data_IF_872912153163
#
_entry.id   IF_872912153163
#
_cell.length_a   1.000
_cell.length_b   1.000
_cell.length_c   1.000
_cell.angle_alpha   90.00
_cell.angle_beta   90.00
_cell.angle_gamma   90.00
#
_symmetry.space_group_name_H-M   'P 1'
#
loop_
_entity.id
_entity.type
_entity.pdbx_description
1 polymer ?
#
# COMPACT_ATOMS: atom_id res chain seq x y z
N UNK A 1 8.48 -0.17 3.08
CA UNK A 1 7.61 -0.67 2.41
C UNK A 1 7.65 -0.20 1.10
N UNK A 2 6.67 -0.76 0.14
CA UNK A 2 6.27 0.16 -0.64
C UNK A 2 4.84 -0.32 -1.44
N UNK A 3 4.25 0.76 -1.42
CA UNK A 3 2.71 0.57 -1.35
C UNK A 3 2.45 2.03 -2.60
N UNK A 4 1.45 1.86 -3.52
CA UNK A 4 0.94 2.69 -4.78
C UNK A 4 -0.41 2.47 -4.10
N UNK A 5 -1.11 4.27 -4.11
CA UNK A 5 -2.00 4.22 -3.29
C UNK A 5 -2.48 4.94 -4.49
N UNK A 6 -3.57 4.67 -5.38
CA UNK A 6 -4.20 4.64 -6.77
C UNK A 6 -4.62 5.80 -6.40
N UNK A 7 -5.52 6.49 -5.54
CA UNK A 7 -6.95 7.33 -5.21
C UNK A 7 -5.79 8.62 -5.27
N UNK A 8 -4.74 8.36 -4.94
CA UNK A 8 -3.70 9.99 -4.61
C UNK A 8 -2.47 9.79 -5.13
N UNK A 9 -2.57 9.02 -6.43
CA UNK A 9 -1.16 8.62 -7.18
C UNK A 9 0.19 8.98 -6.34
N UNK A 10 0.58 8.59 -5.84
CA UNK A 10 1.46 8.27 -4.49
C UNK A 10 1.87 7.03 -3.84
N UNK A 11 3.32 6.90 -3.71
CA UNK A 11 3.47 5.65 -3.31
C UNK A 11 3.91 5.80 -1.69
N UNK A 12 3.43 5.08 -0.49
CA UNK A 12 4.00 5.02 0.63
C UNK A 12 5.43 4.48 0.97
N UNK A 13 6.11 4.64 1.50
CA UNK A 13 8.03 3.70 1.79
C UNK A 13 8.15 3.90 2.81
N UNK A 14 7.19 4.50 4.12
CA UNK A 14 7.52 4.14 5.74
C UNK A 14 6.34 4.04 6.40
N UNK A 15 5.69 3.38 7.23
CA UNK A 15 4.51 3.70 8.28
C UNK A 15 5.49 3.14 9.65
N UNK A 16 5.03 4.28 10.22
CA UNK A 16 5.46 4.11 11.70
C UNK A 16 4.68 3.90 12.80
N UNK A 17 5.49 3.04 14.32
CA UNK A 17 4.18 2.46 14.70
C UNK A 17 3.00 3.39 15.56
N UNK A 18 3.36 4.52 15.44
CA UNK A 18 2.13 5.77 15.82
C UNK A 18 1.18 5.63 14.83
N UNK A 19 1.63 5.33 13.83
CA UNK A 19 0.44 5.29 12.03
C UNK A 19 0.74 6.86 11.54
N UNK A 20 2.05 7.32 11.47
CA UNK A 20 2.43 8.69 10.24
C UNK A 20 2.77 7.46 9.12
N UNK A 21 2.38 8.50 8.19
CA UNK A 21 3.18 7.48 6.94
C UNK A 21 4.12 8.50 6.07
N UNK A 22 5.58 7.62 5.11
CA UNK A 22 5.97 8.81 4.45
C UNK A 22 5.78 8.30 2.49
N UNK A 23 5.25 9.31 2.04
CA UNK A 23 5.15 9.18 0.66
C UNK A 23 7.02 9.79 0.26
N UNK A 24 6.79 9.27 -0.82
CA UNK A 24 7.89 8.65 -1.47
C UNK A 24 8.76 10.36 -1.52
N UNK A 25 8.28 11.22 -1.88
CA UNK A 25 8.33 12.69 -2.09
C UNK A 25 8.44 13.49 -1.17
N UNK A 26 7.80 13.51 0.26
CA UNK A 26 7.37 13.64 1.49
C UNK A 26 7.88 13.52 2.90
N UNK A 27 7.63 14.23 3.87
CA UNK A 27 7.64 14.42 5.37
C UNK A 27 7.09 13.09 5.56
N UNK A 28 7.60 12.63 6.99
CA UNK A 28 6.84 11.92 7.79
C UNK A 28 5.84 12.74 8.51
N UNK A 29 4.08 12.19 8.27
CA UNK A 29 3.27 12.99 8.40
C UNK A 29 1.87 11.97 8.96
N UNK A 30 1.57 12.40 9.46
CA UNK A 30 0.33 11.83 9.73
C UNK A 30 -1.54 11.51 8.99
N UNK A 31 -1.84 10.88 8.31
CA UNK A 31 -2.39 11.19 7.38
C UNK A 31 -4.28 11.65 7.37
N UNK A 32 -4.76 12.34 6.85
CA UNK A 32 -5.49 12.62 7.26
C UNK A 32 -7.16 11.66 6.77
N UNK A 33 -8.32 11.36 7.59
CA UNK A 33 -9.28 10.76 7.35
C UNK A 33 -9.08 9.92 5.65
N UNK A 34 -9.17 10.97 4.83
CA UNK A 34 -9.45 10.48 3.46
C UNK A 34 -8.23 9.97 2.89
N UNK A 35 -6.92 10.57 3.37
CA UNK A 35 -5.83 10.12 2.68
C UNK A 35 -5.84 8.49 3.80
N UNK A 36 -6.16 8.30 4.90
CA UNK A 36 -5.88 6.97 5.31
C UNK A 36 -7.25 6.25 5.28
N UNK A 37 -8.12 6.53 4.40
CA UNK A 37 -9.14 5.51 3.78
C UNK A 37 -8.71 4.73 2.25
N UNK A 38 -8.20 6.38 1.11
CA UNK A 38 -7.20 5.66 0.31
C UNK A 38 -6.03 4.51 0.35
N UNK A 39 -5.47 4.48 1.55
CA UNK A 39 -4.37 3.66 1.71
C UNK A 39 -4.83 2.51 2.15
N UNK A 40 -5.69 2.60 2.91
CA UNK A 40 -6.16 1.23 3.21
C UNK A 40 -7.08 0.59 2.61
N UNK A 41 -7.68 1.20 1.29
CA UNK A 41 -8.44 0.17 0.31
C UNK A 41 -7.21 -0.26 -0.61
N UNK A 42 -6.17 0.73 -1.16
CA UNK A 42 -5.07 0.66 -1.68
C UNK A 42 -3.93 -1.14 -1.00
N UNK A 43 -4.32 -0.84 0.28
CA UNK A 43 -2.81 -1.76 0.78
C UNK A 43 -4.20 -3.43 0.60
N UNK A 44 -5.65 -2.96 0.80
CA UNK A 44 -6.55 -4.68 0.97
C UNK A 44 -6.67 -4.66 -0.95
N UNK A 45 -6.55 -4.06 -1.91
CA UNK A 45 -6.26 -4.50 -3.15
C UNK A 45 -5.06 -5.10 -3.55
N UNK A 46 -3.85 -4.71 -3.01
CA UNK A 46 -2.53 -4.86 -3.19
C UNK A 46 -2.65 -6.37 -2.51
N UNK A 47 -3.47 -6.97 -1.11
CA UNK A 47 -3.54 -7.79 -0.94
C UNK A 47 -3.82 -8.90 -1.77
N UNK A 48 -5.03 -8.23 -2.30
CA UNK A 48 -6.01 -9.81 -3.09
C UNK A 48 -5.09 -9.83 -4.18
N UNK A 49 -4.48 -8.67 -4.95
CA UNK A 49 -3.59 -8.46 -6.28
C UNK A 49 -2.37 -9.93 -6.17
N UNK A 50 -1.89 -9.66 -4.98
CA UNK A 50 -0.58 -10.32 -4.57
C UNK A 50 -0.92 -11.69 -4.07
N UNK A 51 -2.15 -12.11 -3.81
CA UNK A 51 -2.54 -13.81 -3.07
C UNK A 51 -2.99 -14.59 -4.80
N UNK A 52 -3.49 -13.81 -5.97
CA UNK A 52 -3.62 -14.19 -7.07
C UNK A 52 -2.57 -14.44 -7.61
N UNK A 53 -1.35 -13.40 -7.24
CA UNK A 53 -0.41 -13.52 -8.25
C UNK A 53 0.46 -14.84 -7.62
N UNK A 54 0.46 -15.07 -6.23
CA UNK A 54 1.11 -16.10 -5.94
C UNK A 54 0.18 -17.24 -6.10
N UNK A 55 -0.72 -17.28 -6.27
CA UNK A 55 -1.47 -18.79 -6.25
C UNK A 55 -1.22 -19.42 -8.07
N UNK A 56 -1.26 -18.16 -9.18
CA UNK A 56 -1.07 -18.62 -10.42
C UNK A 56 0.72 -18.92 -10.28
N UNK A 57 1.91 -17.78 -9.82
CA UNK A 57 2.88 -18.39 -9.77
C UNK A 57 3.71 -19.91 -9.20
N UNK A 58 2.87 -20.00 -8.44
CA UNK A 58 3.02 -21.32 -7.59
C UNK A 58 2.26 -22.36 -8.86
N UNK A 59 1.83 -22.44 -9.53
CA UNK A 59 0.65 -23.43 -10.04
C UNK A 59 1.56 -23.58 -10.97
N UNK A 60 2.31 -22.54 -12.11
CA UNK A 60 3.06 -22.52 -13.12
C UNK A 60 4.53 -23.10 -13.02
N UNK A 61 5.02 -23.36 -11.51
CA UNK A 61 6.08 -23.65 -11.41
C UNK A 61 6.34 -25.44 -10.57
N UNK A 62 5.05 -25.91 -11.03
CA UNK A 62 4.26 -27.09 -10.63
C UNK A 62 4.60 -28.37 -12.03
#
# INVERSE_FOLDING_TARGET
MRLYVEPMDTVIVEVTDDGRVRFEDGDVAMPTLQERRAILYAAKHEMEALADLIEILDRAGA
#
